data_IF_275931209983
#
_entry.id   IF_275931209983
#
_cell.length_a   1.000
_cell.length_b   1.000
_cell.length_c   1.000
_cell.angle_alpha   90.00
_cell.angle_beta   90.00
_cell.angle_gamma   90.00
#
_symmetry.space_group_name_H-M   'P 1'
#
loop_
_entity.id
_entity.type
_entity.pdbx_description
1 polymer ?
#
# COMPACT_ATOMS: atom_id res chain seq x y z
N UNK A 1 -44.09 61.92 57.42
CA UNK A 1 -43.50 61.42 55.95
C UNK A 1 -43.86 60.17 55.65
N UNK A 2 -45.33 59.89 54.79
CA UNK A 2 -45.59 58.41 54.70
C UNK A 2 -45.48 58.18 53.19
N UNK A 3 -44.11 56.77 52.92
CA UNK A 3 -44.04 56.67 51.32
C UNK A 3 -44.56 55.43 51.25
N UNK A 4 -45.95 55.34 50.61
CA UNK A 4 -46.57 54.25 50.04
C UNK A 4 -45.54 52.96 49.49
N UNK A 5 -45.55 52.10 49.71
CA UNK A 5 -45.14 50.54 49.46
C UNK A 5 -46.09 50.63 47.99
N UNK A 6 -46.13 50.60 46.69
CA UNK A 6 -46.80 49.96 46.35
C UNK A 6 -46.68 48.73 45.78
N UNK A 7 -47.27 47.12 46.51
CA UNK A 7 -47.59 45.73 45.96
C UNK A 7 -47.67 45.62 44.70
N UNK A 8 -47.03 45.49 43.77
CA UNK A 8 -47.20 45.21 42.41
C UNK A 8 -48.11 43.28 42.66
N UNK A 9 -49.16 43.51 42.03
CA UNK A 9 -50.00 42.64 42.12
C UNK A 9 -49.72 40.85 40.89
N UNK A 10 -49.16 40.23 40.85
CA UNK A 10 -48.47 39.37 40.30
C UNK A 10 -50.10 38.80 39.02
N UNK A 11 -51.07 39.44 39.09
CA UNK A 11 -52.08 39.16 38.29
C UNK A 11 -52.10 40.10 36.64
N UNK A 12 -50.81 40.40 36.30
CA UNK A 12 -50.79 40.99 35.21
C UNK A 12 -49.50 39.98 34.04
N UNK A 13 -49.34 38.83 34.13
CA UNK A 13 -49.16 38.21 33.25
C UNK A 13 -50.08 37.70 32.20
N UNK A 14 -50.16 38.26 30.84
CA UNK A 14 -51.06 37.69 29.59
C UNK A 14 -50.59 36.43 29.57
N UNK A 15 -51.76 35.41 29.60
CA UNK A 15 -51.73 33.76 29.28
C UNK A 15 -51.74 34.02 27.73
N UNK A 16 -50.25 34.19 27.16
CA UNK A 16 -49.78 33.56 25.73
C UNK A 16 -50.35 32.42 25.85
N UNK A 17 -52.07 31.76 24.82
CA UNK A 17 -52.46 30.64 24.63
C UNK A 17 -51.70 30.67 22.93
N UNK A 18 -50.81 29.92 23.00
CA UNK A 18 -49.85 29.92 21.93
C UNK A 18 -50.92 28.91 20.99
N UNK A 19 -51.72 28.89 19.87
CA UNK A 19 -52.45 28.49 18.92
C UNK A 19 -52.15 26.66 18.55
N UNK A 20 -52.71 25.89 18.60
CA UNK A 20 -52.41 24.40 18.53
C UNK A 20 -51.94 24.40 17.13
N UNK A 21 -52.07 25.15 16.42
CA UNK A 21 -51.31 25.10 14.88
C UNK A 21 -49.85 25.45 14.66
N UNK A 22 -49.42 26.35 15.57
CA UNK A 22 -48.41 27.20 15.89
C UNK A 22 -47.48 26.45 16.68
N UNK A 23 -48.23 25.14 17.69
CA UNK A 23 -47.55 24.46 18.65
C UNK A 23 -47.50 22.83 17.75
N UNK A 24 -48.43 22.72 16.50
CA UNK A 24 -48.11 21.54 15.27
C UNK A 24 -46.74 22.42 14.43
N UNK A 25 -47.03 23.14 13.84
CA UNK A 25 -45.91 23.68 12.95
C UNK A 25 -44.66 23.75 13.76
N UNK A 26 -44.43 23.76 14.61
CA UNK A 26 -43.12 24.30 15.79
C UNK A 26 -42.44 22.28 15.99
N UNK A 27 -43.37 21.78 16.01
CA UNK A 27 -43.30 20.24 16.66
C UNK A 27 -42.89 19.33 15.62
N UNK A 28 -43.53 20.01 13.87
CA UNK A 28 -43.01 19.45 12.94
C UNK A 28 -41.70 19.68 12.69
N UNK A 29 -41.50 21.13 12.79
CA UNK A 29 -40.03 21.46 12.01
C UNK A 29 -38.55 21.50 13.13
N UNK A 30 -39.25 20.55 14.35
CA UNK A 30 -38.09 19.98 15.34
C UNK A 30 -37.94 18.67 15.20
N UNK A 31 -39.53 17.93 14.64
CA UNK A 31 -39.18 16.75 13.98
C UNK A 31 -38.56 16.91 12.88
N UNK A 32 -38.39 17.48 12.27
CA UNK A 32 -37.98 17.39 10.75
C UNK A 32 -36.27 17.51 10.66
N UNK A 33 -35.59 18.76 11.44
CA UNK A 33 -34.38 19.02 12.14
C UNK A 33 -33.91 17.97 13.23
N UNK A 34 -34.68 17.17 13.71
CA UNK A 34 -34.15 15.89 14.18
C UNK A 34 -33.85 14.83 13.34
N UNK A 35 -34.53 14.38 12.38
CA UNK A 35 -34.56 13.40 11.03
C UNK A 35 -32.77 13.69 10.66
N UNK A 36 -32.89 15.04 9.93
CA UNK A 36 -31.64 15.65 9.35
C UNK A 36 -30.91 15.38 10.56
N UNK A 37 -30.41 15.50 11.36
CA UNK A 37 -29.20 15.51 12.19
C UNK A 37 -29.33 13.89 12.36
N UNK A 38 -29.84 13.16 12.63
CA UNK A 38 -29.92 11.89 12.70
C UNK A 38 -29.56 11.11 11.63
N UNK A 39 -29.83 11.35 10.30
CA UNK A 39 -29.19 11.45 9.35
C UNK A 39 -27.97 11.53 8.95
N UNK A 40 -27.51 12.73 9.57
CA UNK A 40 -25.83 13.54 9.35
C UNK A 40 -25.17 12.97 10.19
N UNK A 41 -25.83 11.96 11.44
CA UNK A 41 -25.09 10.90 12.46
C UNK A 41 -24.36 9.87 11.69
N UNK A 42 -25.56 9.54 10.81
CA UNK A 42 -25.71 7.91 10.45
C UNK A 42 -25.01 7.35 9.59
N UNK A 43 -25.08 8.66 8.57
CA UNK A 43 -24.16 8.74 7.22
C UNK A 43 -22.60 8.12 7.70
N UNK A 44 -21.81 8.92 8.36
CA UNK A 44 -20.21 8.83 8.86
C UNK A 44 -20.33 7.20 9.25
N UNK A 45 -20.96 7.25 10.04
CA UNK A 45 -21.31 5.43 10.66
C UNK A 45 -21.30 4.75 9.88
N UNK A 46 -22.12 4.78 9.17
CA UNK A 46 -22.68 3.54 8.08
C UNK A 46 -21.19 3.64 7.29
N UNK A 47 -20.78 4.70 6.71
CA UNK A 47 -19.53 4.74 6.07
C UNK A 47 -18.33 4.45 6.76
N UNK A 48 -18.24 4.08 7.77
CA UNK A 48 -16.80 3.34 8.66
C UNK A 48 -17.14 2.36 8.65
N UNK A 49 -18.41 1.85 9.18
CA UNK A 49 -18.18 0.28 8.81
C UNK A 49 -18.29 -0.14 7.55
N UNK A 50 -19.04 0.81 6.49
CA UNK A 50 -18.81 -0.26 4.60
C UNK A 50 -17.07 -0.36 4.88
N UNK A 51 -16.21 0.78 5.08
CA UNK A 51 -14.93 0.81 4.81
C UNK A 51 -14.21 -0.20 5.95
N UNK A 52 -14.20 -0.34 6.99
CA UNK A 52 -13.89 -1.85 7.74
C UNK A 52 -13.88 -3.16 7.32
N UNK A 53 -15.31 -3.30 6.71
CA UNK A 53 -15.72 -4.53 6.32
C UNK A 53 -14.93 -4.54 4.61
N UNK A 54 -14.96 -3.28 3.89
CA UNK A 54 -14.15 -3.36 2.39
C UNK A 54 -12.55 -4.09 2.64
N UNK A 55 -11.81 -3.10 4.14
CA UNK A 55 -10.94 -3.91 4.43
C UNK A 55 -10.36 -5.34 4.93
N UNK A 56 -11.31 -5.86 5.50
CA UNK A 56 -11.55 -6.95 6.10
C UNK A 56 -11.32 -7.93 4.87
N UNK A 57 -12.58 -7.56 3.52
CA UNK A 57 -12.53 -8.40 2.06
C UNK A 57 -11.26 -8.30 1.68
N UNK A 58 -10.06 -7.16 1.47
CA UNK A 58 -8.93 -6.62 0.88
C UNK A 58 -8.42 -7.74 1.14
N UNK A 59 -8.06 -7.54 3.12
CA UNK A 59 -6.71 -8.08 3.27
C UNK A 59 -6.41 -9.49 3.77
N UNK A 60 -8.11 -10.09 3.86
CA UNK A 60 -8.30 -11.12 4.17
C UNK A 60 -7.30 -11.74 5.33
N UNK A 61 -6.86 -11.56 6.26
CA UNK A 61 -6.13 -12.03 6.91
C UNK A 61 -6.22 -13.35 7.91
N UNK A 62 -5.34 -14.19 7.42
CA UNK A 62 -5.30 -15.46 8.06
C UNK A 62 -4.71 -15.60 9.46
N UNK A 63 -5.47 -15.73 10.29
CA UNK A 63 -5.02 -16.12 11.93
C UNK A 63 -3.86 -17.05 12.28
N UNK A 64 -2.74 -16.95 12.69
CA UNK A 64 -1.79 -18.32 13.12
C UNK A 64 -0.59 -17.99 12.20
N UNK A 65 0.11 -19.06 12.30
CA UNK A 65 1.04 -19.72 11.52
C UNK A 65 0.21 -20.57 9.89
N UNK A 66 0.91 -20.14 9.16
CA UNK A 66 0.45 -21.16 8.27
C UNK A 66 0.73 -22.50 8.19
N UNK A 67 -0.05 -23.75 7.51
CA UNK A 67 -0.60 -25.59 8.35
C UNK A 67 0.96 -25.87 7.47
N UNK A 68 1.77 -25.37 6.67
CA UNK A 68 2.74 -25.34 5.72
C UNK A 68 4.12 -25.08 6.50
N UNK A 69 3.89 -24.33 7.56
CA UNK A 69 4.92 -23.84 8.31
C UNK A 69 5.69 -24.40 9.09
N UNK A 70 6.89 -25.13 8.60
CA UNK A 70 7.67 -25.93 9.90
C UNK A 70 8.82 -25.52 10.87
N UNK A 71 8.76 -23.73 10.51
CA UNK A 71 9.85 -23.28 11.54
C UNK A 71 10.72 -22.24 10.50
N UNK A 72 11.64 -21.35 11.18
CA UNK A 72 12.38 -20.36 10.16
C UNK A 72 13.59 -21.61 9.69
N UNK A 73 14.17 -21.10 8.45
CA UNK A 73 15.69 -21.47 8.28
C UNK A 73 16.93 -21.11 9.42
N UNK A 74 17.62 -21.99 8.73
CA UNK A 74 19.40 -21.30 9.72
C UNK A 74 19.28 -19.82 9.61
N UNK A 75 19.98 -19.28 9.90
CA UNK A 75 20.59 -17.97 9.60
C UNK A 75 19.27 -17.31 9.46
N UNK A 76 18.02 -17.42 9.55
CA UNK A 76 17.08 -15.99 9.59
C UNK A 76 17.20 -15.38 10.39
N UNK A 77 17.22 -14.44 10.46
CA UNK A 77 17.01 -13.30 12.15
C UNK A 77 15.81 -12.53 11.92
N UNK A 78 14.87 -12.82 12.82
CA UNK A 78 13.89 -12.21 13.34
C UNK A 78 13.65 -10.49 13.64
N UNK A 79 13.23 -9.67 13.11
CA UNK A 79 13.49 -8.10 13.86
C UNK A 79 11.87 -8.02 14.28
N UNK A 80 12.06 -6.83 15.12
CA UNK A 80 10.87 -6.05 15.89
C UNK A 80 10.71 -4.42 15.26
N UNK A 81 10.50 -4.04 14.52
CA UNK A 81 10.65 -2.90 13.75
C UNK A 81 9.28 -1.45 14.56
N UNK A 82 10.17 -0.71 15.59
CA UNK A 82 9.32 -0.12 16.23
C UNK A 82 10.11 1.63 15.98
N UNK A 83 9.51 1.90 14.52
CA UNK A 83 9.74 3.55 13.94
C UNK A 83 8.80 4.50 15.27
N UNK A 84 9.39 5.87 15.61
CA UNK A 84 8.78 6.77 16.47
C UNK A 84 7.81 7.38 16.19
N UNK A 85 7.50 7.13 14.71
CA UNK A 85 5.95 7.80 13.82
C UNK A 85 4.90 6.66 14.42
N UNK A 86 5.27 5.25 14.88
CA UNK A 86 4.22 4.31 15.15
C UNK A 86 3.31 4.72 17.00
N UNK A 87 2.49 4.32 17.34
CA UNK A 87 2.28 4.16 18.76
C UNK A 87 2.28 3.35 19.32
N UNK A 88 2.70 3.30 20.55
CA UNK A 88 3.18 2.62 21.14
C UNK A 88 3.39 1.11 21.50
N UNK A 89 1.85 0.55 20.68
CA UNK A 89 1.41 -0.19 20.81
C UNK A 89 1.50 -1.20 19.47
N UNK A 90 2.02 -0.57 18.35
CA UNK A 90 2.43 -0.79 16.95
C UNK A 90 3.96 -1.27 16.66
N UNK A 91 3.84 -2.77 15.88
CA UNK A 91 5.49 -2.40 15.65
C UNK A 91 5.04 -3.70 14.28
N UNK A 92 6.38 -3.51 13.38
CA UNK A 92 6.63 -4.40 12.33
C UNK A 92 7.30 -5.67 12.55
N UNK A 93 6.99 -7.34 12.51
CA UNK A 93 7.54 -8.31 12.74
C UNK A 93 8.16 -8.16 11.28
N UNK A 94 10.00 -8.51 11.25
CA UNK A 94 10.36 -8.99 9.82
C UNK A 94 11.13 -10.34 10.29
N UNK A 95 11.71 -10.24 9.04
CA UNK A 95 12.55 -11.81 8.74
C UNK A 95 13.85 -11.04 7.91
N UNK A 96 14.79 -11.20 8.40
CA UNK A 96 16.34 -10.78 7.89
C UNK A 96 17.20 -12.26 7.46
N UNK A 97 17.05 -12.45 6.30
CA UNK A 97 17.99 -13.33 5.95
C UNK A 97 19.39 -12.93 4.96
N UNK A 98 19.71 -12.87 5.73
CA UNK A 98 21.33 -12.87 4.92
C UNK A 98 21.59 -13.91 3.79
N UNK A 99 22.71 -12.87 2.85
CA UNK A 99 23.04 -13.95 2.18
C UNK A 99 24.29 -14.55 2.43
N UNK A 100 25.07 -15.92 1.89
CA UNK A 100 25.91 -16.05 2.11
C UNK A 100 27.20 -15.67 1.47
N UNK A 101 26.95 -14.55 0.88
CA UNK A 101 28.33 -13.84 0.49
C UNK A 101 28.07 -12.14 0.59
N UNK A 102 28.68 -11.84 1.70
CA UNK A 102 28.95 -10.79 2.11
C UNK A 102 28.09 -9.15 1.39
N UNK A 103 28.87 -9.65 0.01
CA UNK A 103 29.02 -8.38 -0.97
C UNK A 103 27.35 -8.75 -1.95
N UNK A 104 26.53 -9.84 -1.50
CA UNK A 104 25.74 -10.25 -2.58
C UNK A 104 24.41 -8.89 -2.09
N UNK A 105 23.59 -8.68 -3.57
CA UNK A 105 22.60 -8.05 -3.64
C UNK A 105 21.49 -8.24 -2.65
N UNK A 106 20.81 -7.66 -1.84
CA UNK A 106 19.60 -7.46 -1.23
C UNK A 106 17.94 -7.36 -2.09
N UNK A 107 17.04 -7.67 -1.01
CA UNK A 107 15.71 -7.53 -1.89
C UNK A 107 14.86 -7.06 -0.58
N UNK A 108 14.17 -5.99 -0.86
CA UNK A 108 13.09 -6.26 0.02
C UNK A 108 11.64 -6.80 -0.30
N UNK A 109 10.93 -7.72 0.11
CA UNK A 109 9.86 -8.33 -0.23
C UNK A 109 8.84 -8.06 0.82
N UNK A 110 8.10 -7.60 -0.16
CA UNK A 110 6.12 -7.10 0.44
C UNK A 110 5.39 -7.87 -0.47
N UNK A 111 4.44 -8.75 0.53
CA UNK A 111 4.01 -10.07 0.74
C UNK A 111 2.57 -9.80 0.06
N UNK A 112 1.66 -10.11 -0.44
CA UNK A 112 0.38 -10.44 -0.99
C UNK A 112 -0.94 -10.31 0.36
N UNK A 113 -1.97 -10.57 0.06
CA UNK A 113 -3.02 -10.83 1.26
C UNK A 113 -2.86 -12.00 1.46
N UNK A 114 -4.04 -12.45 2.70
CA UNK A 114 -4.33 -13.35 3.23
C UNK A 114 -3.05 -13.84 4.47
N UNK A 115 -2.24 -14.77 3.81
CA UNK A 115 -1.15 -15.56 5.15
C UNK A 115 -0.18 -14.49 5.39
N UNK A 116 0.48 -14.29 6.62
CA UNK A 116 1.85 -13.54 7.15
C UNK A 116 3.27 -14.48 6.58
N UNK A 117 4.11 -14.15 6.32
CA UNK A 117 5.89 -14.15 6.17
C UNK A 117 5.93 -16.03 6.19
N UNK A 118 4.90 -16.45 7.16
CA UNK A 118 4.78 -18.21 7.25
C UNK A 118 4.63 -18.70 6.15
N UNK A 119 3.10 -17.90 5.46
CA UNK A 119 2.76 -18.64 4.38
C UNK A 119 3.38 -17.93 3.03
N UNK A 120 4.06 -17.06 3.35
CA UNK A 120 5.24 -16.79 2.17
C UNK A 120 6.49 -17.15 1.95
N UNK A 121 7.23 -17.54 3.08
CA UNK A 121 8.56 -18.65 3.19
C UNK A 121 8.96 -19.41 2.13
N UNK A 122 8.30 -20.08 1.19
CA UNK A 122 8.66 -20.94 0.37
C UNK A 122 9.84 -19.76 -1.09
N UNK A 123 8.96 -18.88 -1.07
CA UNK A 123 9.31 -17.24 -1.69
C UNK A 123 10.24 -16.73 -1.42
N UNK A 124 10.53 -16.63 -0.64
CA UNK A 124 11.67 -15.86 0.62
C UNK A 124 12.84 -16.95 0.08
N UNK A 125 12.55 -18.40 0.82
CA UNK A 125 13.73 -19.20 0.33
C UNK A 125 14.14 -19.41 -1.62
N UNK A 126 13.11 -19.35 -2.68
CA UNK A 126 13.74 -19.55 -3.53
C UNK A 126 14.49 -18.22 -3.52
N UNK A 127 14.10 -17.04 -3.69
CA UNK A 127 14.66 -15.33 -3.53
C UNK A 127 16.32 -16.37 -3.01
N UNK A 128 16.12 -16.24 -1.70
CA UNK A 128 17.82 -16.42 -1.02
C UNK A 128 18.73 -17.42 -1.58
N UNK A 129 18.01 -18.55 -2.10
CA UNK A 129 18.74 -19.66 -2.51
C UNK A 129 19.10 -19.25 -4.40
N UNK A 130 18.88 -17.81 -5.02
CA UNK A 130 19.41 -17.34 -5.92
C UNK A 130 20.39 -16.67 -5.58
N UNK A 131 20.52 -16.39 -4.18
CA UNK A 131 22.40 -15.50 -4.02
C UNK A 131 21.38 -13.95 -3.46
N UNK A 132 20.58 -13.70 -2.88
CA UNK A 132 19.86 -12.64 -2.47
C UNK A 132 19.89 -12.44 -0.81
N UNK A 133 20.54 -11.48 -0.26
CA UNK A 133 19.83 -10.98 1.31
C UNK A 133 18.44 -10.73 1.00
N UNK A 134 17.62 -11.33 2.00
CA UNK A 134 16.19 -11.01 1.65
C UNK A 134 16.06 -10.06 3.14
N UNK A 135 15.37 -9.01 3.05
CA UNK A 135 14.08 -8.52 4.18
C UNK A 135 12.52 -8.48 3.66
N UNK A 136 11.96 -9.10 4.34
CA UNK A 136 10.78 -9.54 4.34
C UNK A 136 9.75 -9.32 5.53
N UNK A 137 8.85 -8.29 5.27
CA UNK A 137 8.30 -7.58 6.81
C UNK A 137 6.67 -8.23 6.61
N UNK A 138 5.97 -8.74 7.76
CA UNK A 138 4.04 -8.52 8.03
C UNK A 138 4.23 -7.25 8.08
N UNK A 139 2.86 -6.57 7.21
CA UNK A 139 1.98 -5.08 7.34
C UNK A 139 1.50 -5.29 8.68
N UNK A 140 1.25 -4.47 9.58
CA UNK A 140 0.24 -4.26 11.07
C UNK A 140 -0.74 -5.17 10.99
N UNK A 141 -1.38 -5.79 11.41
CA UNK A 141 -2.48 -6.34 11.46
C UNK A 141 -2.21 -8.17 11.07
N UNK A 142 -0.97 -8.08 10.49
CA UNK A 142 -0.73 -9.39 9.92
C UNK A 142 0.56 -10.70 10.64
N UNK A 143 0.17 -11.36 10.68
CA UNK A 143 1.20 -12.14 11.70
C UNK A 143 1.47 -11.52 12.79
N UNK A 144 2.78 -11.33 13.19
CA UNK A 144 3.20 -11.28 14.50
C UNK A 144 3.39 -9.73 14.42
N UNK A 145 3.25 -8.60 13.53
CA UNK A 145 3.33 -7.85 13.52
C UNK A 145 2.05 -7.06 14.04
N UNK A 146 2.03 -5.96 14.89
CA UNK A 146 0.69 -5.04 15.92
C UNK A 146 0.78 -4.27 15.22
N UNK A 147 -0.97 -3.61 14.96
CA UNK A 147 -1.34 -2.54 15.26
C UNK A 147 -2.53 -3.24 14.26
N UNK A 148 -3.93 -2.18 14.07
CA UNK A 148 -5.06 -2.82 13.83
C UNK A 148 -5.13 -3.10 12.29
N UNK A 149 -6.70 -3.60 11.99
CA UNK A 149 -6.81 -3.95 10.73
C UNK A 149 -6.32 -2.90 9.20
N UNK A 150 -5.27 -3.14 8.87
CA UNK A 150 -4.59 -2.81 7.86
C UNK A 150 -5.26 -1.74 6.88
N UNK A 151 -4.62 -1.07 6.29
CA UNK A 151 -5.38 -0.06 5.03
C UNK A 151 -4.41 0.26 3.63
N UNK A 152 -5.04 1.04 3.05
CA UNK A 152 -4.13 1.32 1.72
C UNK A 152 -3.25 2.17 2.44
N UNK A 153 -3.27 3.27 3.36
CA UNK A 153 -1.99 4.23 4.18
C UNK A 153 -1.65 3.70 4.49
N UNK A 154 -1.89 2.97 5.60
CA UNK A 154 -1.21 2.06 6.72
C UNK A 154 -0.17 0.93 6.30
N UNK A 155 -0.26 0.09 4.98
CA UNK A 155 0.38 -1.05 4.39
C UNK A 155 1.61 0.17 3.26
N UNK A 156 1.30 1.18 3.38
CA UNK A 156 2.09 1.78 2.58
C UNK A 156 3.68 2.71 3.76
N UNK A 157 2.33 3.46 4.85
CA UNK A 157 3.53 3.45 5.88
C UNK A 157 4.38 2.45 6.29
N UNK A 158 3.61 1.15 6.56
CA UNK A 158 4.97 -0.10 6.92
C UNK A 158 5.60 -0.27 6.09
N UNK A 159 5.65 -0.05 5.09
CA UNK A 159 6.36 -0.67 3.35
C UNK A 159 7.64 1.10 3.72
N UNK A 160 7.51 1.75 4.19
CA UNK A 160 8.20 2.79 4.27
C UNK A 160 9.00 2.49 5.24
N UNK A 161 8.59 2.23 6.70
CA UNK A 161 9.30 1.92 7.79
C UNK A 161 10.41 0.60 7.21
N UNK A 162 10.03 -0.41 6.45
CA UNK A 162 10.72 -1.55 6.19
C UNK A 162 11.83 -1.11 5.05
N UNK A 163 11.66 -0.24 4.44
CA UNK A 163 12.48 0.46 3.51
C UNK A 163 13.92 0.99 4.18
N UNK A 164 13.65 1.75 5.28
CA UNK A 164 14.56 2.67 6.07
C UNK A 164 15.36 1.20 6.86
N UNK A 165 14.71 0.56 7.23
CA UNK A 165 15.65 -0.33 8.23
C UNK A 165 16.25 -1.05 6.84
N UNK A 166 16.05 -1.86 5.34
CA UNK A 166 16.40 -2.65 4.71
C UNK A 166 17.57 -1.48 4.06
N UNK A 167 17.36 -0.12 4.10
CA UNK A 167 18.51 0.71 3.41
C UNK A 167 19.87 0.49 4.59
N UNK A 168 19.26 0.32 5.85
CA UNK A 168 20.71 0.39 6.59
C UNK A 168 21.24 -1.11 6.60
N UNK A 169 20.24 -2.29 6.35
CA UNK A 169 21.01 -3.47 6.26
C UNK A 169 21.67 -3.63 4.53
N UNK A 170 21.65 -3.11 3.76
CA UNK A 170 22.21 -3.25 2.48
C UNK A 170 22.39 -1.41 2.32
N UNK A 171 23.37 -1.25 2.98
CA UNK A 171 24.22 0.45 2.73
C UNK A 171 23.95 0.54 0.47
N UNK A 172 24.76 -0.28 -0.26
CA UNK A 172 24.99 0.06 -1.35
C UNK A 172 23.85 -0.12 -2.00
N UNK A 173 23.20 1.23 -2.52
CA UNK A 173 21.76 1.48 -3.54
C UNK A 173 21.72 0.61 -4.71
N UNK A 174 22.97 0.28 -5.17
CA UNK A 174 23.14 -0.31 -6.64
C UNK A 174 23.28 -1.99 -6.14
N UNK A 175 22.79 -2.51 -4.94
CA UNK A 175 22.70 -3.82 -4.59
C UNK A 175 20.95 -4.17 -3.91
N UNK A 176 20.29 -2.96 -4.20
CA UNK A 176 19.16 -2.86 -3.57
C UNK A 176 18.18 -3.41 -4.57
N UNK A 177 17.29 -4.51 -4.15
CA UNK A 177 15.78 -4.71 -5.05
C UNK A 177 14.85 -4.28 -4.34
N UNK A 178 13.66 -3.89 -4.80
CA UNK A 178 12.42 -3.76 -4.30
C UNK A 178 11.55 -5.00 -4.93
N UNK A 179 10.76 -6.12 -4.17
CA UNK A 179 10.13 -6.85 -4.86
C UNK A 179 9.09 -7.24 -4.18
N UNK A 180 7.57 -6.84 -4.61
CA UNK A 180 6.31 -7.24 -4.55
C UNK A 180 5.52 -8.11 -5.63
N UNK A 181 4.38 -9.21 -4.60
CA UNK A 181 3.83 -10.04 -4.96
C UNK A 181 2.54 -9.83 -4.54
N UNK A 182 1.80 -9.62 -5.79
CA UNK A 182 0.08 -9.33 -5.47
C UNK A 182 -0.02 -8.07 -5.25
N UNK A 183 -0.93 -8.05 -4.36
CA UNK A 183 -1.26 -6.62 -3.25
C UNK A 183 0.02 -5.91 -2.85
N UNK A 184 1.15 -6.75 -2.58
CA UNK A 184 2.51 -6.19 -2.32
C UNK A 184 2.58 -5.51 -3.39
N UNK A 185 3.09 -6.37 -4.90
CA UNK A 185 3.24 -5.14 -5.96
C UNK A 185 2.59 -4.22 -5.95
N UNK A 186 1.67 -3.97 -5.77
CA UNK A 186 0.75 -2.00 -5.82
C UNK A 186 1.44 -1.33 -4.60
N UNK A 187 1.80 -2.17 -3.40
CA UNK A 187 2.87 -1.27 -2.22
C UNK A 187 3.70 -1.29 -2.58
N UNK A 188 4.95 -2.17 -3.49
CA UNK A 188 6.38 -1.88 -4.55
C UNK A 188 5.94 -0.85 -4.75
N UNK A 189 5.05 -0.53 -6.11
CA UNK A 189 4.69 0.34 -6.74
C UNK A 189 4.72 2.24 -6.06
N UNK A 190 3.68 2.17 -5.26
CA UNK A 190 4.00 3.50 -4.53
C UNK A 190 5.21 3.39 -3.44
N UNK A 191 5.83 2.25 -3.09
CA UNK A 191 7.29 3.06 -2.12
C UNK A 191 8.12 2.97 -3.21
N UNK A 192 8.40 2.53 -4.35
CA UNK A 192 9.51 2.92 -5.67
C UNK A 192 9.15 4.29 -6.43
N UNK A 193 7.81 4.84 -6.18
CA UNK A 193 7.70 5.68 -6.72
C UNK A 193 7.57 7.41 -5.84
N UNK A 194 7.31 7.01 -4.77
CA UNK A 194 8.03 7.63 -3.03
C UNK A 194 9.08 7.90 -3.48
N UNK A 195 9.89 6.77 -3.49
CA UNK A 195 11.84 7.04 -3.42
C UNK A 195 12.26 7.68 -4.28
N UNK A 196 11.09 7.07 -5.51
CA UNK A 196 11.92 7.53 -7.08
C UNK A 196 11.95 9.19 -7.35
N UNK A 197 10.48 10.25 -6.49
CA UNK A 197 10.10 11.19 -6.04
C UNK A 197 11.09 11.82 -5.11
N UNK A 198 11.54 11.29 -4.38
CA UNK A 198 12.44 12.27 -3.35
C UNK A 198 13.79 12.05 -4.16
N UNK A 199 14.18 11.09 -4.51
CA UNK A 199 15.57 11.29 -5.23
C UNK A 199 15.57 12.42 -6.08
N UNK A 200 14.55 12.77 -6.83
CA UNK A 200 14.69 13.93 -7.73
C UNK A 200 14.36 15.29 -6.96
N UNK A 201 13.48 15.37 -6.52
CA UNK A 201 13.14 16.50 -5.34
C UNK A 201 15.22 16.99 -4.64
N UNK A 202 15.84 16.22 -3.94
CA UNK A 202 16.97 16.00 -3.34
C UNK A 202 18.05 15.95 -4.15
N UNK A 203 18.19 16.01 -5.61
CA UNK A 203 19.31 15.83 -6.64
C UNK A 203 20.06 14.20 -6.00
N UNK A 204 19.28 13.38 -5.61
CA UNK A 204 20.22 12.10 -5.23
C UNK A 204 20.38 10.89 -5.98
N UNK A 205 21.49 10.20 -5.98
CA UNK A 205 21.26 8.88 -6.99
C UNK A 205 20.18 7.86 -6.53
N UNK A 206 19.45 7.01 -7.46
CA UNK A 206 18.82 6.13 -7.43
C UNK A 206 18.56 5.51 -5.98
N UNK A 207 17.58 5.47 -5.61
CA UNK A 207 17.51 4.71 -4.05
C UNK A 207 17.56 3.28 -4.04
N UNK A 208 17.19 2.63 -5.13
CA UNK A 208 17.40 0.83 -6.25
C UNK A 208 17.66 0.92 -7.35
N UNK A 209 18.25 -0.43 -7.04
CA UNK A 209 18.70 -1.05 -8.18
C UNK A 209 17.37 -1.30 -9.56
N UNK A 210 16.35 -2.09 -8.83
CA UNK A 210 15.67 -2.09 -9.54
C UNK A 210 14.11 -2.46 -9.12
N UNK A 211 12.97 -2.55 -9.33
CA UNK A 211 11.63 -3.20 -8.90
C UNK A 211 11.36 -4.62 -9.71
N UNK A 212 11.06 -5.65 -8.83
CA UNK A 212 10.16 -6.86 -9.72
C UNK A 212 8.64 -6.70 -8.81
N UNK A 213 7.77 -6.82 -9.90
CA UNK A 213 6.33 -6.88 -9.49
C UNK A 213 5.77 -8.69 -10.16
N UNK A 214 5.08 -9.54 -9.49
CA UNK A 214 5.09 -10.44 -9.49
C UNK A 214 3.44 -10.60 -9.66
N UNK A 215 2.74 -11.08 -10.43
CA UNK A 215 0.86 -11.59 -10.45
C UNK A 215 0.51 -10.34 -9.51
N UNK A 216 0.96 -9.01 -10.04
CA UNK A 216 0.19 -7.64 -9.52
C UNK A 216 -0.84 -7.37 -10.90
N UNK A 217 -1.47 -6.06 -10.12
CA UNK A 217 -2.83 -5.51 -10.60
C UNK A 217 -2.37 -4.30 -11.23
N UNK A 218 -3.56 -3.46 -12.01
CA UNK A 218 -3.55 -2.13 -12.36
C UNK A 218 -4.17 -1.62 -11.19
N UNK A 219 -5.38 -2.11 -10.63
CA UNK A 219 -6.20 -1.53 -9.54
C UNK A 219 -6.58 -2.29 -8.91
N UNK A 220 -7.52 -2.00 -7.37
CA UNK A 220 -7.81 -2.60 -6.11
C UNK A 220 -9.29 -2.61 -7.26
N UNK A 221 -9.62 -1.77 -7.93
CA UNK A 221 -11.40 -1.97 -8.38
C UNK A 221 -10.86 -2.36 -9.79
N UNK A 222 -10.55 -2.61 -10.55
CA UNK A 222 -10.17 -3.57 -12.07
C UNK A 222 -10.07 -4.96 -11.26
N UNK A 223 -9.40 -5.45 -10.11
CA UNK A 223 -9.46 -6.70 -9.56
C UNK A 223 -10.90 -7.09 -9.24
N UNK A 224 -11.41 -5.59 -8.61
CA UNK A 224 -12.46 -6.42 -7.95
C UNK A 224 -13.84 -5.88 -8.47
N UNK A 225 -13.72 -5.96 -10.38
CA UNK A 225 -14.57 -5.94 -11.55
C UNK A 225 -14.63 -7.28 -12.02
N UNK A 226 -13.22 -7.80 -12.01
CA UNK A 226 -13.04 -9.40 -12.80
C UNK A 226 -13.80 -10.28 -11.14
N UNK A 227 -13.71 -9.88 -10.24
CA UNK A 227 -13.90 -10.88 -8.94
C UNK A 227 -15.72 -11.00 -9.06
N UNK A 228 -16.01 -10.13 -9.31
CA UNK A 228 -17.47 -9.33 -9.47
C UNK A 228 -18.31 -9.67 -10.71
N UNK A 229 -17.59 -10.44 -11.71
CA UNK A 229 -17.67 -10.57 -13.30
C UNK A 229 -18.96 -9.31 -13.91
N UNK A 230 -18.61 -8.12 -13.34
CA UNK A 230 -19.28 -6.87 -13.59
C UNK A 230 -18.62 -6.03 -14.40
N UNK A 231 -19.13 -5.46 -15.10
CA UNK A 231 -19.08 -4.48 -15.98
C UNK A 231 -19.02 -2.70 -15.52
N UNK A 232 -20.32 -2.70 -14.11
CA UNK A 232 -20.50 -1.54 -13.29
C UNK A 232 -18.90 -1.26 -13.06
N UNK A 233 -18.56 0.49 -12.38
CA UNK A 233 -17.78 0.89 -12.05
C UNK A 233 -17.12 0.65 -10.44
N UNK A 234 -17.64 -0.35 -10.13
CA UNK A 234 -17.26 -1.28 -8.51
C UNK A 234 -15.71 -0.33 -7.85
N UNK A 235 -14.93 0.44 -8.71
CA UNK A 235 -13.95 1.07 -8.49
C UNK A 235 -14.10 2.73 -7.47
N UNK A 236 -15.57 3.32 -7.84
CA UNK A 236 -15.96 4.42 -7.62
C UNK A 236 -16.60 4.04 -6.00
N UNK A 237 -17.14 2.86 -5.58
CA UNK A 237 -17.46 2.39 -4.47
C UNK A 237 -16.35 2.39 -3.24
N UNK A 238 -14.95 1.93 -3.79
CA UNK A 238 -14.32 0.88 -2.74
C UNK A 238 -13.32 2.69 -2.25
N UNK A 239 -13.26 2.71 -0.86
CA UNK A 239 -12.09 3.22 -0.40
C UNK A 239 -10.60 2.80 -0.31
N UNK A 240 -9.94 1.63 -0.82
CA UNK A 240 -8.80 1.54 -1.02
C UNK A 240 -8.78 1.27 -2.35
N UNK A 241 -8.23 1.90 -3.20
CA UNK A 241 -7.50 2.03 -4.34
C UNK A 241 -6.39 1.28 -4.89
N UNK A 242 -5.44 1.23 -4.27
CA UNK A 242 -4.43 0.78 -4.76
C UNK A 242 -3.88 0.71 -6.31
N UNK A 243 -3.95 2.26 -6.64
CA UNK A 243 -3.86 2.37 -8.05
C UNK A 243 -2.23 2.46 -8.67
N UNK A 244 -1.87 0.83 -8.61
CA UNK A 244 -0.65 0.80 -9.41
C UNK A 244 -0.25 1.44 -11.26
N UNK A 245 -1.59 1.26 -11.59
CA UNK A 245 -1.73 1.95 -13.39
C UNK A 245 -1.46 3.19 -12.92
N UNK A 246 -1.63 4.54 -12.15
CA UNK A 246 -1.31 5.64 -12.77
C UNK A 246 -0.51 5.78 -11.33
N UNK A 247 0.38 5.28 -11.05
CA UNK A 247 1.60 5.66 -10.47
C UNK A 247 2.63 4.82 -11.14
N UNK A 248 2.64 3.99 -11.69
CA UNK A 248 4.46 3.15 -12.61
C UNK A 248 4.96 4.25 -13.51
N UNK A 249 4.22 4.85 -14.22
CA UNK A 249 5.03 6.02 -14.91
C UNK A 249 5.75 6.68 -14.32
N UNK A 250 5.78 7.37 -12.92
CA UNK A 250 6.20 8.12 -12.58
C UNK A 250 7.68 7.21 -12.16
N UNK A 251 7.72 6.18 -11.99
CA UNK A 251 9.40 5.39 -11.42
C UNK A 251 10.03 4.99 -12.59
N UNK A 252 11.43 5.82 -11.98
CA UNK A 252 12.36 6.01 -13.02
C UNK A 252 13.73 4.41 -12.59
N UNK A 253 13.07 3.67 -11.77
CA UNK A 253 13.74 2.33 -11.92
C UNK A 253 13.61 1.37 -12.78
N UNK A 254 14.77 0.60 -13.30
CA UNK A 254 14.31 -0.69 -14.16
C UNK A 254 13.14 -1.47 -13.41
N UNK A 255 12.23 -1.97 -14.30
CA UNK A 255 11.16 -2.86 -13.53
C UNK A 255 10.83 -3.71 -14.79
N UNK A 256 10.70 -5.16 -13.81
CA UNK A 256 10.64 -6.31 -14.01
C UNK A 256 9.22 -6.68 -13.81
N UNK A 257 8.46 -7.23 -14.48
CA UNK A 257 6.79 -7.50 -14.09
C UNK A 257 6.85 -8.90 -14.74
N UNK A 258 6.58 -9.95 -14.00
CA UNK A 258 6.49 -11.70 -13.79
C UNK A 258 4.91 -11.76 -13.83
N UNK A 259 3.99 -12.25 -14.55
CA UNK A 259 3.09 -12.87 -14.28
C UNK A 259 2.63 -14.34 -14.95
N UNK A 260 1.88 -15.29 -14.27
CA UNK A 260 1.64 -16.40 -14.76
C UNK A 260 0.30 -16.49 -15.36
N UNK A 261 0.62 -17.36 -17.18
CA UNK A 261 -0.70 -16.90 -17.50
C UNK A 261 -1.95 -17.79 -17.31
N UNK A 262 -1.84 -18.96 -16.16
CA UNK A 262 -3.09 -19.56 -15.85
C UNK A 262 -3.53 -19.22 -14.49
N UNK A 263 -3.40 -17.13 -14.23
CA UNK A 263 -3.38 -17.18 -13.23
C UNK A 263 -4.98 -16.78 -13.08
N UNK A 264 -5.56 -17.18 -12.07
CA UNK A 264 -6.98 -17.19 -12.49
C UNK A 264 -7.40 -16.03 -11.02
N UNK A 265 -7.13 -15.68 -9.90
CA UNK A 265 -7.32 -14.62 -9.57
C UNK A 265 -7.03 -13.02 -9.96
N UNK A 266 -5.95 -12.89 -10.61
CA UNK A 266 -5.09 -12.06 -11.37
C UNK A 266 -4.77 -12.06 -12.46
N UNK A 267 -5.66 -11.50 -13.59
CA UNK A 267 -5.40 -11.82 -15.08
C UNK A 267 -4.03 -11.04 -15.61
N UNK A 268 -3.49 -12.16 -16.23
CA UNK A 268 -1.56 -11.07 -16.89
C UNK A 268 -1.99 -10.01 -17.52
N UNK A 269 -3.18 -9.80 -18.24
CA UNK A 269 -3.40 -8.88 -18.91
C UNK A 269 -3.17 -7.51 -17.55
N UNK A 270 -3.26 -7.60 -16.51
CA UNK A 270 -3.04 -6.36 -15.70
C UNK A 270 -1.16 -6.20 -15.72
N UNK A 271 -0.59 -7.05 -15.59
CA UNK A 271 1.00 -6.78 -15.58
C UNK A 271 1.62 -6.71 -17.51
N UNK A 272 0.36 -7.08 -18.16
CA UNK A 272 0.78 -5.73 -19.76
C UNK A 272 0.32 -4.34 -19.74
N UNK A 273 -0.91 -4.43 -18.97
CA UNK A 273 -0.61 -2.88 -18.99
C UNK A 273 0.01 -2.10 -18.53
N UNK A 274 0.46 -2.99 -16.89
CA UNK A 274 1.51 -2.27 -15.98
C UNK A 274 3.02 -2.11 -17.19
N UNK A 275 3.26 -2.78 -17.64
CA UNK A 275 4.58 -3.39 -18.50
C UNK A 275 4.53 -1.39 -19.92
N UNK A 276 3.34 -1.71 -20.46
CA UNK A 276 2.71 -0.50 -21.70
C UNK A 276 3.14 0.92 -20.83
N UNK A 277 2.58 1.16 -19.60
CA UNK A 277 3.06 2.38 -18.59
C UNK A 277 4.13 2.69 -18.33
N UNK A 278 4.62 1.37 -17.51
CA UNK A 278 6.24 1.87 -17.28
C UNK A 278 7.11 2.52 -18.02
N UNK A 279 7.98 3.20 -17.61
CA UNK A 279 9.21 3.86 -18.38
C UNK A 279 10.20 2.53 -18.15
N UNK A 280 11.54 2.80 -19.49
CA UNK A 280 12.59 2.34 -19.64
C UNK A 280 13.42 2.36 -18.83
N UNK A 281 14.58 1.16 -18.56
CA UNK A 281 14.37 -0.12 -19.04
C UNK A 281 13.17 -1.36 -18.41
N UNK A 282 12.51 -1.45 -18.92
CA UNK A 282 11.63 -2.96 -18.18
C UNK A 282 11.32 -3.95 -19.41
N UNK A 283 10.73 -5.07 -18.33
CA UNK A 283 10.96 -6.17 -18.96
C UNK A 283 9.48 -6.94 -18.64
N UNK A 284 9.17 -7.93 -19.43
CA UNK A 284 7.76 -8.76 -18.75
C UNK A 284 8.23 -9.90 -19.24
N UNK A 285 7.94 -10.71 -18.07
CA UNK A 285 8.32 -12.24 -18.08
C UNK A 285 6.79 -13.12 -17.74
N UNK A 286 6.25 -13.35 -19.30
CA UNK A 286 4.70 -14.01 -18.95
C UNK A 286 5.31 -16.04 -19.38
N UNK A 287 4.90 -16.25 -17.67
CA UNK A 287 5.10 -17.73 -17.34
C UNK A 287 3.87 -18.78 -17.95
N UNK A 288 3.79 -19.33 -19.52
CA UNK A 288 3.15 -20.57 -19.65
C UNK A 288 3.11 -21.25 -18.78
N UNK A 289 1.40 -21.79 -18.18
CA UNK A 289 1.35 -22.85 -17.17
C UNK A 289 1.17 -22.60 -15.74
N UNK A 290 2.09 -21.34 -15.65
CA UNK A 290 2.08 -21.16 -14.09
C UNK A 290 0.88 -20.01 -13.39
N UNK A 291 0.59 -20.42 -12.31
CA UNK A 291 -0.87 -19.80 -11.43
C UNK A 291 -0.03 -18.79 -10.83
N UNK A 292 -0.95 -18.20 -10.03
CA UNK A 292 -0.93 -16.78 -9.04
C UNK A 292 0.70 -16.87 -8.44
N UNK A 293 0.91 -18.45 -7.74
CA UNK A 293 1.94 -18.39 -6.89
C UNK A 293 3.07 -19.28 -7.18
N UNK A 294 2.98 -19.92 -8.50
CA UNK A 294 4.00 -20.53 -8.62
C UNK A 294 5.10 -20.03 -9.94
N UNK A 295 5.13 -18.79 -10.28
CA UNK A 295 5.92 -18.51 -11.21
C UNK A 295 7.42 -18.54 -11.67
N UNK A 296 7.68 -18.06 -10.16
CA UNK A 296 9.11 -18.17 -9.86
C UNK A 296 9.29 -19.97 -10.19
N UNK A 297 8.93 -20.95 -9.29
CA UNK A 297 9.40 -22.31 -9.72
C UNK A 297 9.30 -22.38 -11.27
N UNK A 298 8.12 -22.22 -11.62
CA UNK A 298 8.25 -23.06 -13.01
C UNK A 298 9.11 -22.06 -14.10
N UNK A 299 9.35 -20.42 -14.02
CA UNK A 299 10.02 -20.02 -14.99
C UNK A 299 11.59 -20.57 -14.45
N UNK A 300 12.02 -21.17 -13.39
CA UNK A 300 13.19 -21.51 -13.03
C UNK A 300 14.43 -20.26 -13.21
N UNK A 301 15.57 -20.84 -14.74
CA UNK A 301 16.19 -20.25 -14.86
C UNK A 301 16.31 -19.13 -15.51
N UNK A 302 14.91 -18.68 -16.32
CA UNK A 302 14.42 -17.92 -17.05
C UNK A 302 14.09 -16.46 -16.09
N UNK A 303 13.45 -17.21 -14.81
CA UNK A 303 13.07 -15.93 -13.91
C UNK A 303 14.49 -15.43 -13.24
N UNK A 304 15.29 -16.10 -13.32
CA UNK A 304 17.04 -15.73 -12.10
C UNK A 304 17.72 -14.66 -13.68
N UNK A 305 17.53 -15.24 -14.48
CA UNK A 305 17.97 -14.37 -15.46
C UNK A 305 17.02 -12.76 -15.67
N UNK A 306 16.02 -13.10 -16.02
CA UNK A 306 15.36 -11.87 -15.68
C UNK A 306 15.41 -10.73 -14.75
N UNK A 307 15.87 -11.35 -13.43
CA UNK A 307 16.29 -10.19 -12.06
C UNK A 307 17.41 -9.74 -12.54
N UNK A 308 18.90 -10.85 -13.25
CA UNK A 308 20.07 -10.63 -13.28
C UNK A 308 20.46 -9.05 -14.55
N UNK A 309 19.06 -9.07 -15.43
CA UNK A 309 19.11 -8.38 -16.05
C UNK A 309 18.73 -6.58 -16.04
N UNK A 310 17.92 -6.72 -14.74
CA UNK A 310 17.69 -5.65 -13.86
C UNK A 310 19.55 -4.84 -13.17
N UNK A 311 20.51 -5.69 -13.33
CA UNK A 311 21.71 -5.16 -12.56
C UNK A 311 22.54 -4.50 -14.27
N UNK A 312 22.54 -4.88 -15.19
CA UNK A 312 22.87 -4.84 -16.55
C UNK A 312 22.50 -3.64 -17.43
N UNK A 313 20.61 -3.40 -17.04
CA UNK A 313 20.12 -2.36 -17.51
C UNK A 313 20.90 -0.94 -16.66
N UNK A 314 20.84 0.01 -18.27
CA UNK A 314 22.04 1.62 -17.50
C UNK A 314 20.35 1.84 -16.54
N UNK A 315 20.67 2.67 -15.74
CA UNK A 315 19.70 3.60 -15.11
C UNK A 315 19.81 5.23 -16.31
N UNK A 316 18.81 5.37 -16.61
CA UNK A 316 19.15 6.77 -17.33
C UNK A 316 19.31 7.86 -16.69
N UNK A 317 20.05 8.10 -16.75
CA UNK A 317 21.08 9.53 -16.10
C UNK A 317 20.52 10.66 -16.95
N UNK A 318 19.48 11.15 -16.33
CA UNK A 318 19.06 12.58 -16.87
C UNK A 318 19.85 13.17 -16.95
N UNK A 319 20.62 14.07 -18.01
CA UNK A 319 22.11 15.05 -18.38
C UNK A 319 21.67 16.04 -17.48
N UNK A 320 22.25 16.30 -16.68
CA UNK A 320 22.40 17.46 -15.22
C UNK A 320 22.41 18.50 -16.76
N UNK A 321 21.39 19.84 -16.72
CA UNK A 321 21.56 20.71 -17.67
C UNK A 321 22.70 21.41 -17.75
N UNK A 322 23.30 21.40 -19.15
CA UNK A 322 24.32 22.72 -19.59
C UNK A 322 23.80 24.06 -18.98
N UNK A 323 24.12 24.70 -17.89
CA UNK A 323 23.98 25.96 -17.68
C UNK A 323 24.95 26.58 -18.59
N UNK A 324 25.09 26.50 -19.85
CA UNK A 324 25.28 27.59 -20.66
C UNK A 324 25.52 29.05 -20.16
N UNK A 325 26.31 29.13 -19.55
CA UNK A 325 26.56 30.87 -19.25
C UNK A 325 26.93 31.83 -20.64
N UNK A 326 26.14 31.95 -21.30
CA UNK A 326 26.43 33.14 -22.55
C UNK A 326 27.17 34.34 -21.43
N UNK A 327 28.17 34.20 -21.86
CA UNK A 327 29.32 35.76 -21.65
C UNK A 327 28.64 36.45 -22.80
N UNK A 328 27.93 37.75 -21.95
CA UNK A 328 27.59 39.14 -22.88
C UNK A 328 28.96 39.62 -22.42
N UNK A 329 30.27 39.58 -24.16
CA UNK A 329 31.29 40.61 -24.06
C UNK A 329 30.72 41.76 -24.75
N UNK A 330 30.66 42.63 -24.20
CA UNK A 330 30.52 44.50 -24.43
C UNK A 330 32.10 44.74 -25.79
N UNK A 331 31.45 45.21 -26.86
CA UNK A 331 32.43 46.13 -27.21
C UNK A 331 31.31 46.98 -28.65
#
# INVERSE_FOLDING_TARGET
MLVLSRALTLSEIPNIRMSTRLLCALRRRWFTWLCAAALVLALPAGCSVLQHKERELVFRIEPGQASWFHGLPGGVQELDLRPRTFADNQSLHAWWWPARRADAPAILYLHGVRWNLTGQLFRIEQLHAMGYAVLAVDYRGFGRSRGDLPSEATVYEDARVAWERFAQLQPDASKRLIYGHSLGGAVAVDLARTLAREARDTRTPAPARGLILESTFTSLGDVAGVVANTSLPVRWLLSQKFDSLGKIGDIDLPVLLVHGLDDRYVPSRFSQQLFEAAREPKTLLLVPGATHNNSMSLAGQRYRKAIQALFQARQVTVPAGNSSTAGFAHN
#
